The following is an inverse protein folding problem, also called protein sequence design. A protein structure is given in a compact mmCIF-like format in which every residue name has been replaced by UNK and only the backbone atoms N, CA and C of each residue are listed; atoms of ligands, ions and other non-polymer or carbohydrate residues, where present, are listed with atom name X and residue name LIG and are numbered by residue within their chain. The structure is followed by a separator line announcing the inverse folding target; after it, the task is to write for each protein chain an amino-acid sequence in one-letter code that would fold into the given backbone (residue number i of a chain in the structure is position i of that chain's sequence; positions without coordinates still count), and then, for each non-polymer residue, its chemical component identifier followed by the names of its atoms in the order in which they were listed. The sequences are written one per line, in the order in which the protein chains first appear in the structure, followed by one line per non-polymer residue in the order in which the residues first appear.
data_IF_902863772390
#
_entry.id   IF_902863772390
#
_cell.length_a   1.000
_cell.length_b   1.000
_cell.length_c   1.000
_cell.angle_alpha   90.00
_cell.angle_beta   90.00
_cell.angle_gamma   90.00
#
_symmetry.space_group_name_H-M   'P 1'
#
loop_
_entity.id
_entity.type
_entity.pdbx_description
1 polymer ?
#
# COMPACT_ATOMS: atom_id res chain seq x y z
N UNK A 1 -18.34 16.42 13.01
CA UNK A 1 -17.28 16.89 13.89
C UNK A 1 -16.55 18.01 13.11
N UNK A 2 -15.78 19.38 13.89
CA UNK A 2 -15.21 20.31 13.30
C UNK A 2 -13.73 19.91 12.16
N UNK A 3 -13.98 20.06 10.79
CA UNK A 3 -12.49 19.76 10.10
C UNK A 3 -11.22 20.39 10.79
N UNK A 4 -10.31 19.14 11.18
CA UNK A 4 -8.77 19.60 11.56
C UNK A 4 -7.79 19.95 10.38
N UNK A 5 -6.78 20.26 10.23
CA UNK A 5 -6.09 21.06 9.37
C UNK A 5 -4.95 20.10 9.71
N UNK A 6 -4.24 19.33 9.40
CA UNK A 6 -2.84 18.77 9.46
C UNK A 6 -1.33 19.56 8.45
N UNK A 7 -0.55 20.24 9.26
CA UNK A 7 0.10 20.80 8.61
C UNK A 7 1.62 19.63 8.25
N UNK A 8 1.88 19.23 6.56
CA UNK A 8 2.96 19.04 6.50
C UNK A 8 3.85 20.23 6.58
N UNK A 9 5.19 19.95 6.82
CA UNK A 9 6.46 20.55 6.59
C UNK A 9 7.25 20.03 5.13
N UNK A 10 7.92 20.62 4.37
CA UNK A 10 8.66 20.52 3.50
C UNK A 10 9.44 18.95 3.81
N UNK A 11 10.39 19.32 4.79
CA UNK A 11 11.00 17.81 5.32
C UNK A 11 9.88 16.83 6.01
N UNK A 12 9.31 16.72 6.26
CA UNK A 12 8.21 15.26 6.01
C UNK A 12 8.17 14.88 4.95
N UNK A 13 7.45 15.92 4.22
CA UNK A 13 6.74 15.46 2.88
C UNK A 13 8.56 14.36 2.15
N UNK A 14 9.48 15.25 2.29
CA UNK A 14 11.03 14.72 1.45
C UNK A 14 10.97 13.46 2.14
N UNK A 15 11.60 12.99 3.51
CA UNK A 15 11.59 11.94 4.06
C UNK A 15 10.36 10.99 3.61
N UNK A 16 9.40 11.03 3.49
CA UNK A 16 8.53 10.11 3.74
C UNK A 16 8.26 9.66 2.36
N UNK A 17 8.48 10.90 1.09
CA UNK A 17 8.96 10.78 -0.17
C UNK A 17 9.94 9.48 -0.53
N UNK A 18 11.55 9.40 0.49
CA UNK A 18 12.27 8.31 0.26
C UNK A 18 12.11 7.32 0.91
N UNK A 19 11.18 7.47 1.70
CA UNK A 19 10.79 6.49 2.74
C UNK A 19 10.08 5.20 2.25
N UNK A 20 9.20 5.50 1.23
CA UNK A 20 7.89 5.37 0.13
C UNK A 20 8.46 4.24 -0.90
N UNK A 21 10.49 4.81 -0.92
CA UNK A 21 10.74 4.53 -1.95
C UNK A 21 11.78 3.52 -1.94
N UNK A 22 12.01 3.19 -0.44
CA UNK A 22 12.34 2.01 -0.07
C UNK A 22 12.00 0.42 -0.40
N UNK A 23 12.93 -0.55 -0.83
CA UNK A 23 11.99 -2.08 -1.12
C UNK A 23 11.03 -2.13 -0.03
N UNK A 24 11.57 -2.12 1.35
CA UNK A 24 10.23 -2.61 2.22
C UNK A 24 9.17 -2.18 2.76
N UNK A 25 8.97 -0.81 1.40
CA UNK A 25 8.15 0.13 1.87
C UNK A 25 7.04 -0.14 0.90
N UNK A 26 7.12 0.47 -0.08
CA UNK A 26 5.96 0.87 -1.72
C UNK A 26 7.36 0.38 -2.79
N UNK A 27 8.38 0.57 -2.53
CA UNK A 27 9.40 -0.09 -3.29
C UNK A 27 9.27 0.75 -4.70
N UNK A 28 9.33 2.00 -4.66
CA UNK A 28 9.03 3.10 -6.39
C UNK A 28 10.54 3.19 -6.79
N UNK A 29 10.51 2.70 -7.97
CA UNK A 29 11.52 3.18 -9.12
C UNK A 29 11.49 3.29 -10.17
N UNK A 30 12.40 3.80 -11.05
CA UNK A 30 11.95 4.56 -12.66
C UNK A 30 11.63 3.29 -13.67
N UNK A 31 11.73 1.61 -12.85
CA UNK A 31 11.50 0.92 -13.82
C UNK A 31 9.87 0.88 -13.81
N UNK A 32 9.29 1.48 -12.82
CA UNK A 32 7.54 1.40 -11.88
C UNK A 32 6.74 2.20 -13.12
N UNK A 33 5.45 1.62 -13.52
CA UNK A 33 4.65 2.01 -14.26
C UNK A 33 3.60 2.09 -12.67
N UNK A 34 2.82 3.13 -12.04
CA UNK A 34 2.35 3.49 -10.76
C UNK A 34 0.75 3.75 -11.09
N UNK A 35 -0.30 3.12 -10.69
CA UNK A 35 -1.46 3.68 -10.82
C UNK A 35 -2.36 3.75 -9.72
N UNK A 36 -2.32 4.84 -8.91
CA UNK A 36 -2.38 5.02 -7.34
C UNK A 36 -4.23 5.09 -7.95
N UNK A 37 -4.79 4.38 -6.88
CA UNK A 37 -6.17 4.03 -6.68
C UNK A 37 -6.49 4.77 -5.41
N UNK A 38 -6.10 6.23 -5.21
CA UNK A 38 -6.41 6.73 -4.15
C UNK A 38 -6.85 8.03 -4.40
N UNK A 39 -7.52 8.56 -3.72
CA UNK A 39 -7.84 9.89 -3.84
C UNK A 39 -6.72 11.30 -4.14
N UNK A 40 -6.68 12.12 -4.83
CA UNK A 40 -5.32 12.85 -4.25
C UNK A 40 -5.62 14.11 -3.02
N UNK A 41 -6.86 13.96 -3.18
CA UNK A 41 -7.22 14.79 -1.86
C UNK A 41 -7.21 14.24 -0.01
N UNK A 42 -7.27 12.83 -0.67
CA UNK A 42 -6.74 11.44 0.68
C UNK A 42 -5.95 11.41 1.03
N UNK A 43 -4.83 12.21 1.65
CA UNK A 43 -3.42 12.12 1.64
C UNK A 43 -2.08 12.40 1.03
N UNK A 44 -2.67 12.88 -0.45
CA UNK A 44 -1.86 13.31 -1.28
C UNK A 44 -1.85 11.80 -1.96
N UNK A 45 -2.44 10.93 -1.96
CA UNK A 45 -2.61 9.71 -3.04
C UNK A 45 -1.26 8.99 -1.99
N UNK A 46 -1.49 9.03 -0.80
CA UNK A 46 -0.08 8.38 -0.53
C UNK A 46 1.08 8.15 -0.32
N UNK A 47 0.91 9.84 -0.78
CA UNK A 47 2.49 10.35 -1.32
C UNK A 47 3.08 10.07 -3.13
N UNK A 48 2.28 9.02 -3.20
CA UNK A 48 2.60 8.33 -5.04
C UNK A 48 3.20 9.75 -5.68
N UNK A 49 2.46 11.10 -5.33
CA UNK A 49 2.56 12.37 -6.55
C UNK A 49 4.08 12.66 -6.15
N UNK A 50 4.39 12.65 -5.07
CA UNK A 50 5.68 12.98 -4.68
C UNK A 50 7.13 11.93 -5.26
N UNK A 51 6.33 10.44 -5.07
CA UNK A 51 7.53 9.75 -5.40
C UNK A 51 7.47 9.47 -6.39
N UNK A 52 6.55 9.56 -7.23
CA UNK A 52 6.97 8.72 -8.60
C UNK A 52 7.86 10.16 -9.58
N UNK A 53 7.83 10.94 -9.44
CA UNK A 53 8.41 12.21 -9.95
C UNK A 53 10.23 12.39 -9.26
N UNK A 54 10.52 11.68 -8.19
CA UNK A 54 11.74 12.09 -7.80
C UNK A 54 12.19 10.15 -8.16
N UNK A 55 11.62 9.66 -7.76
CA UNK A 55 11.85 8.04 -8.85
C UNK A 55 12.17 8.04 -10.12
N UNK A 56 11.67 9.13 -10.93
CA UNK A 56 11.27 9.11 -12.49
C UNK A 56 10.41 7.83 -12.78
N UNK A 57 9.70 7.86 -12.29
CA UNK A 57 8.62 6.27 -12.56
C UNK A 57 7.41 6.90 -13.27
N UNK A 58 6.60 6.07 -14.19
CA UNK A 58 5.61 6.87 -14.80
C UNK A 58 4.03 6.43 -13.83
N UNK A 59 3.21 7.40 -13.87
CA UNK A 59 2.49 7.61 -12.93
C UNK A 59 0.70 7.70 -13.92
N UNK A 60 -0.08 6.51 -14.23
CA UNK A 60 -1.24 6.86 -14.63
C UNK A 60 -2.14 7.01 -13.72
N UNK A 61 -3.14 7.63 -14.13
CA UNK A 61 -4.39 8.14 -13.16
C UNK A 61 -5.71 7.89 -13.75
N UNK A 62 -6.47 6.68 -12.99
CA UNK A 62 -7.71 6.30 -13.12
C UNK A 62 -8.77 7.72 -13.51
N UNK A 63 -8.52 8.50 -13.77
CA UNK A 63 -9.82 9.66 -13.22
C UNK A 63 -10.92 9.65 -11.82
N UNK A 64 -12.01 9.67 -12.67
CA UNK A 64 -13.29 9.33 -11.53
C UNK A 64 -13.90 8.30 -11.76
N UNK A 65 -12.55 6.88 -12.12
CA UNK A 65 -13.17 5.23 -12.27
C UNK A 65 -12.52 4.62 -11.18
N UNK A 66 -11.89 5.33 -10.06
CA UNK A 66 -10.87 4.58 -9.00
C UNK A 66 -11.65 3.33 -8.49
N UNK A 67 -13.02 3.15 -8.73
CA UNK A 67 -13.62 2.11 -7.96
C UNK A 67 -13.98 0.95 -9.23
N UNK A 68 -13.86 1.34 -10.60
CA UNK A 68 -14.32 0.35 -11.08
C UNK A 68 -13.32 -1.01 -12.28
N UNK A 69 -13.59 -2.02 -11.58
CA UNK A 69 -12.93 -3.01 -12.36
C UNK A 69 -12.75 -3.15 -13.25
N UNK A 70 -13.40 -3.28 -14.13
CA UNK A 70 -13.16 -3.62 -15.80
C UNK A 70 -11.97 -2.21 -15.84
N UNK A 71 -12.51 -0.87 -16.07
CA UNK A 71 -11.26 -0.09 -16.08
C UNK A 71 -9.75 -0.01 -15.57
N UNK A 72 -9.81 -0.64 -14.52
CA UNK A 72 -8.54 -0.96 -13.78
C UNK A 72 -7.89 -2.09 -14.55
N UNK A 73 -8.35 -2.96 -14.79
CA UNK A 73 -7.64 -4.37 -15.52
C UNK A 73 -7.17 -4.01 -16.67
N UNK A 74 -8.36 -2.89 -17.40
CA UNK A 74 -7.59 -2.64 -18.80
C UNK A 74 -6.84 -1.63 -18.82
N UNK A 75 -6.62 -0.66 -17.92
CA UNK A 75 -5.67 0.37 -16.82
C UNK A 75 -4.33 -0.27 -16.94
N UNK A 76 -4.30 -1.01 -15.88
CA UNK A 76 -3.32 -2.14 -15.65
C UNK A 76 -2.34 -2.57 -16.51
N UNK A 77 -3.00 -3.33 -17.53
CA UNK A 77 -3.10 -4.31 -18.82
C UNK A 77 -1.86 -3.29 -20.17
N UNK A 78 -3.22 -2.34 -20.50
CA UNK A 78 -2.60 -1.04 -21.55
C UNK A 78 -1.40 -0.15 -21.40
N UNK A 79 -1.57 -0.18 -19.72
CA UNK A 79 -0.14 1.03 -19.84
C UNK A 79 1.03 0.37 -18.92
N UNK A 80 1.11 -0.97 -19.05
CA UNK A 80 1.84 -1.91 -18.16
C UNK A 80 2.42 -1.90 -16.86
N UNK A 81 0.72 -1.22 -16.15
CA UNK A 81 1.15 -0.89 -14.48
C UNK A 81 1.81 -2.17 -13.77
N UNK A 82 2.67 -2.00 -12.85
CA UNK A 82 3.58 -2.51 -11.95
C UNK A 82 3.40 -2.35 -10.44
N UNK A 83 2.64 -1.00 -10.40
CA UNK A 83 2.56 -1.00 -8.73
C UNK A 83 1.48 0.06 -8.78
N UNK A 84 0.48 -0.64 -7.74
CA UNK A 84 -0.53 -0.22 -7.42
C UNK A 84 -1.23 0.24 -6.11
N UNK A 85 -1.80 1.29 -5.47
CA UNK A 85 -2.02 1.46 -3.97
C UNK A 85 -3.55 1.75 -3.80
N UNK A 86 -4.22 1.05 -2.86
CA UNK A 86 -5.46 1.60 -2.98
C UNK A 86 -6.21 0.73 -1.63
N UNK A 87 -7.44 0.71 -0.95
CA UNK A 87 -8.49 0.47 -0.06
C UNK A 87 -8.91 -0.76 -0.99
N UNK A 88 -9.61 -1.55 0.54
CA UNK A 88 -9.64 -3.25 0.36
C UNK A 88 -10.88 -3.29 -0.81
N UNK A 89 -12.24 -2.27 -0.51
CA UNK A 89 -12.59 -2.09 -1.84
C UNK A 89 -12.73 -2.19 -2.79
N UNK A 90 -11.76 -1.42 -3.53
CA UNK A 90 -11.49 -1.27 -4.85
C UNK A 90 -10.64 -2.81 -5.12
N UNK A 91 -9.89 -3.61 -4.44
CA UNK A 91 -9.18 -4.68 -4.55
C UNK A 91 -10.52 -5.62 -4.99
N UNK A 92 -11.15 -5.87 -4.05
CA UNK A 92 -12.79 -6.64 -4.09
C UNK A 92 -13.17 -6.72 -5.49
N UNK A 93 -13.62 -4.87 -5.86
CA UNK A 93 -14.01 -5.00 -7.37
C UNK A 93 -13.33 -5.47 -8.78
N UNK A 94 -11.70 -5.00 -8.55
CA UNK A 94 -11.69 -5.90 -9.47
C UNK A 94 -10.93 -6.94 -9.90
N UNK A 95 -10.85 -7.49 -7.93
CA UNK A 95 -10.63 -9.31 -8.47
C UNK A 95 -11.81 -10.13 -8.54
N UNK A 96 -13.19 -9.76 -8.25
CA UNK A 96 -14.20 -9.96 -8.76
C UNK A 96 -15.06 -9.78 -10.38
N UNK A 97 -14.06 -8.39 -11.11
CA UNK A 97 -13.65 -8.53 -12.54
C UNK A 97 -13.07 -9.83 -12.92
N UNK A 98 -12.01 -9.97 -12.55
CA UNK A 98 -10.73 -10.50 -12.67
C UNK A 98 -11.25 -12.00 -13.25
N UNK A 99 -12.15 -12.23 -12.10
CA UNK A 99 -12.58 -14.21 -11.47
C UNK A 99 -13.85 -14.16 -12.78
N UNK A 100 -14.87 -12.88 -12.92
CA UNK A 100 -16.11 -13.22 -13.70
C UNK A 100 -15.76 -12.89 -15.56
N UNK A 101 -14.19 -12.41 -15.56
CA UNK A 101 -13.94 -12.05 -16.93
C UNK A 101 -12.86 -12.95 -17.69
N UNK A 102 -12.20 -13.91 -16.70
CA UNK A 102 -11.04 -14.62 -16.99
C UNK A 102 -10.01 -13.86 -17.81
N UNK A 103 -10.21 -12.57 -17.18
CA UNK A 103 -8.80 -11.80 -17.48
C UNK A 103 -7.81 -11.70 -16.70
N UNK A 104 -6.70 -11.30 -16.97
CA UNK A 104 -5.09 -11.02 -16.19
C UNK A 104 -4.57 -10.69 -16.16
N UNK A 105 -3.96 -9.88 -14.88
CA UNK A 105 -2.91 -8.58 -14.81
C UNK A 105 -1.70 -9.05 -15.00
N UNK A 106 -1.33 -9.07 -16.21
CA UNK A 106 0.00 -9.49 -16.37
C UNK A 106 1.04 -9.07 -16.22
N UNK A 107 1.46 -7.79 -15.75
CA UNK A 107 1.88 -6.78 -15.62
C UNK A 107 2.43 -5.73 -14.15
N UNK A 108 1.37 -6.40 -13.10
CA UNK A 108 1.03 -6.00 -11.65
C UNK A 108 1.97 -7.19 -11.25
N UNK A 109 2.61 -6.09 -10.89
CA UNK A 109 4.01 -6.85 -9.75
C UNK A 109 3.16 -6.96 -8.39
N UNK A 110 2.45 -5.63 -8.24
CA UNK A 110 2.59 -5.67 -6.26
C UNK A 110 1.59 -4.70 -6.11
N UNK A 111 0.27 -5.02 -4.92
CA UNK A 111 -0.02 -3.80 -4.50
C UNK A 111 0.11 -3.58 -3.23
N UNK A 112 -0.40 -1.98 -2.85
CA UNK A 112 -0.45 -1.68 -1.44
C UNK A 112 -1.73 -1.59 -0.55
N UNK A 113 -1.99 -2.20 0.08
CA UNK A 113 -3.18 -2.35 0.50
C UNK A 113 -2.91 -1.18 1.65
N UNK A 114 -4.35 -0.48 2.50
CA UNK A 114 -3.68 0.46 3.30
C UNK A 114 -5.39 0.92 3.73
N UNK A 115 -5.54 1.99 5.04
CA UNK A 115 -6.70 2.30 5.30
C UNK A 115 -7.80 1.46 6.07
N UNK A 116 -7.61 0.38 5.90
CA UNK A 116 -8.24 -0.43 6.54
C UNK A 116 -7.75 -1.96 7.07
N UNK A 117 -8.06 -2.56 7.32
CA UNK A 117 -7.58 -4.44 7.62
C UNK A 117 -8.31 -5.20 6.40
N UNK A 118 -6.52 -5.72 5.93
CA UNK A 118 -6.72 -6.28 4.45
C UNK A 118 -7.07 -7.69 4.78
N UNK A 119 -8.16 -8.13 4.10
CA UNK A 119 -8.74 -9.90 4.55
C UNK A 119 -7.68 -10.56 3.90
N UNK A 120 -7.73 -11.85 4.80
CA UNK A 120 -6.71 -12.67 4.09
C UNK A 120 -6.72 -13.16 2.45
N UNK A 121 -7.65 -13.71 2.80
CA UNK A 121 -8.37 -14.32 1.17
C UNK A 121 -7.94 -13.01 0.12
N UNK A 122 -8.04 -11.93 0.18
CA UNK A 122 -8.01 -10.83 -0.77
C UNK A 122 -6.09 -11.15 -1.19
N UNK A 123 -5.47 -11.21 -0.57
CA UNK A 123 -3.91 -11.62 -0.40
C UNK A 123 -3.54 -12.77 -1.11
N UNK A 124 -4.49 -13.77 -0.15
CA UNK A 124 -4.42 -15.05 -1.35
C UNK A 124 -4.97 -15.30 -2.93
N UNK A 125 -5.90 -14.42 -3.34
CA UNK A 125 -6.34 -14.34 -4.29
C UNK A 125 -5.48 -13.49 -5.24
N UNK A 126 -4.74 -12.64 -4.72
CA UNK A 126 -3.40 -11.73 -5.98
C UNK A 126 -2.89 -12.79 -5.77
N UNK A 127 -2.23 -13.85 -4.61
CA UNK A 127 -0.64 -14.66 -5.10
C UNK A 127 -1.35 -15.63 -6.68
N UNK A 128 -2.94 -15.60 -6.71
CA UNK A 128 -2.71 -16.83 -7.86
C UNK A 128 -2.31 -15.68 -9.43
N UNK A 129 -2.77 -14.58 -9.19
CA UNK A 129 -1.86 -13.48 -10.30
C UNK A 129 -0.58 -13.48 -10.06
N UNK A 130 0.05 -13.48 -9.41
CA UNK A 130 1.29 -13.30 -9.27
C UNK A 130 1.95 -11.91 -8.53
N UNK A 131 0.41 -11.61 -8.11
CA UNK A 131 0.98 -10.09 -7.06
C UNK A 131 1.32 -10.36 -5.70
N UNK A 132 2.35 -9.62 -5.45
CA UNK A 132 2.91 -8.81 -4.45
C UNK A 132 1.79 -8.13 -3.29
N UNK A 133 1.23 -8.45 -2.18
CA UNK A 133 0.55 -7.36 -1.42
C UNK A 133 1.14 -7.02 -0.67
N UNK A 134 0.82 -5.66 0.01
CA UNK A 134 2.40 -4.82 1.14
C UNK A 134 0.26 -4.60 1.98
N UNK A 135 0.70 -4.80 2.89
CA UNK A 135 -0.28 -3.88 3.87
C UNK A 135 0.14 -2.87 4.91
N UNK A 136 -0.51 -2.08 4.88
CA UNK A 136 0.13 -0.79 4.96
C UNK A 136 -0.82 0.19 6.15
N UNK A 137 -0.06 0.57 7.33
CA UNK A 137 -0.71 1.49 7.82
C UNK A 137 -0.34 2.79 7.83
N UNK A 138 -1.49 3.57 7.44
CA UNK A 138 -1.46 5.18 7.29
C UNK A 138 -2.14 5.80 7.91
N UNK A 139 -1.98 7.20 8.41
CA UNK A 139 -2.27 8.33 8.77
C UNK A 139 -2.46 9.62 8.43
N UNK A 140 -3.06 10.70 8.68
CA UNK A 140 -2.73 11.66 7.47
C UNK A 140 -1.45 12.65 8.47
N UNK A 141 -1.78 12.19 9.88
CA UNK A 141 -0.87 12.89 11.09
C UNK A 141 0.85 12.10 10.51
N UNK A 142 0.90 11.19 9.98
CA UNK A 142 2.28 10.21 9.37
C UNK A 142 2.81 10.86 7.93
N UNK A 143 2.18 11.59 7.25
CA UNK A 143 2.68 11.89 6.07
C UNK A 143 1.95 11.47 4.95
N UNK A 144 1.68 9.82 4.48
CA UNK A 144 0.99 9.39 6.02
C UNK A 144 1.20 8.13 6.07
N UNK A 145 2.51 7.45 5.41
CA UNK A 145 2.88 5.74 5.60
C UNK A 145 3.61 6.21 7.43
N UNK A 146 3.07 4.90 7.97
CA UNK A 146 3.83 4.57 8.82
C UNK A 146 3.97 3.70 9.31
N UNK A 147 3.72 2.16 8.92
CA UNK A 147 4.03 0.85 8.37
C UNK A 147 4.07 0.33 7.33
N UNK A 148 4.51 -0.12 7.06
CA UNK A 148 4.48 -1.33 5.87
C UNK A 148 5.05 -2.62 5.88
N UNK A 149 4.27 -3.95 5.59
CA UNK A 149 4.23 -4.91 5.63
C UNK A 149 5.03 -5.30 4.61
N UNK A 150 6.42 -6.17 4.09
CA UNK A 150 6.78 -6.74 3.52
C UNK A 150 6.84 -8.30 3.43
N UNK A 151 6.74 -9.16 2.71
CA UNK A 151 6.94 -10.34 2.85
C UNK A 151 8.57 -10.74 2.97
N UNK A 152 9.17 -10.43 2.51
CA UNK A 152 10.76 -10.14 2.71
C UNK A 152 11.39 -11.46 2.30
N UNK A 153 12.90 -11.34 3.03
CA UNK A 153 13.66 -12.68 2.23
C UNK A 153 13.47 -13.09 3.74
N UNK A 154 12.55 -13.35 4.67
CA UNK A 154 12.48 -14.40 5.71
C UNK A 154 11.07 -15.01 5.15
N UNK A 155 10.87 -14.73 4.45
CA UNK A 155 9.32 -15.69 3.76
C UNK A 155 9.12 -17.45 3.68
N UNK A 156 10.66 -17.75 3.28
CA UNK A 156 10.95 -19.41 3.72
C UNK A 156 10.96 -20.04 4.74
N UNK A 157 11.34 -18.61 6.12
CA UNK A 157 11.12 -19.44 7.26
C UNK A 157 9.80 -19.51 8.65
N UNK A 158 8.76 -18.86 7.45
CA UNK A 158 7.32 -19.18 8.04
C UNK A 158 6.82 -20.57 7.75
N UNK A 159 6.35 -21.07 8.66
CA UNK A 159 5.15 -22.11 7.95
C UNK A 159 3.88 -21.61 7.22
N UNK A 160 3.52 -22.51 6.70
CA UNK A 160 1.56 -21.39 5.93
C UNK A 160 1.22 -20.26 7.46
N UNK A 161 0.76 -21.08 8.34
CA UNK A 161 -0.22 -20.36 9.66
C UNK A 161 0.80 -19.31 9.85
N UNK A 162 2.02 -19.21 10.18
CA UNK A 162 2.90 -18.09 10.95
C UNK A 162 2.91 -16.99 9.64
N UNK A 163 2.72 -17.39 8.30
CA UNK A 163 2.88 -16.30 7.02
C UNK A 163 1.78 -15.93 6.99
N UNK A 164 0.49 -16.29 7.04
CA UNK A 164 -0.69 -15.89 6.80
C UNK A 164 -0.93 -14.92 8.39
N UNK A 165 -0.58 -15.11 9.59
CA UNK A 165 -0.76 -13.96 10.14
C UNK A 165 0.22 -12.71 10.21
N UNK A 166 1.28 -13.17 9.94
CA UNK A 166 2.39 -12.18 9.62
C UNK A 166 2.14 -11.24 8.32
N UNK A 167 1.38 -12.01 7.26
CA UNK A 167 0.53 -11.09 6.26
C UNK A 167 -0.29 -10.23 6.49
N UNK A 168 -1.02 -10.49 7.37
CA UNK A 168 -2.32 -10.27 7.65
C UNK A 168 -1.96 -8.87 9.14
N UNK A 169 -0.96 -8.69 9.46
CA UNK A 169 0.04 -7.43 10.30
C UNK A 169 -0.17 -6.57 9.32
N UNK A 170 -0.10 -4.90 10.10
CA UNK A 170 0.53 -4.02 9.24
C UNK A 170 2.15 -3.56 9.24
N UNK A 171 3.08 -5.04 9.62
CA UNK A 171 4.68 -4.54 9.41
C UNK A 171 4.91 -3.82 10.10
N UNK A 172 6.02 -3.07 9.72
CA UNK A 172 6.91 -2.92 10.69
C UNK A 172 6.95 -1.02 10.25
N UNK A 173 7.67 -0.14 11.37
CA UNK A 173 7.69 1.52 11.00
C UNK A 173 8.79 1.20 10.15
N UNK A 174 8.10 2.33 8.87
CA UNK A 174 9.21 2.80 7.82
C UNK A 174 10.07 3.98 8.44
N UNK A 175 11.13 3.99 7.58
CA UNK A 175 12.62 4.58 7.70
C UNK A 175 11.86 6.01 8.02
N UNK A 176 12.19 6.78 9.75
CA UNK A 176 11.98 7.71 9.80
C UNK A 176 10.77 8.01 10.79
N UNK A 177 10.03 6.70 10.83
CA UNK A 177 8.82 6.45 11.80
C UNK A 177 8.92 6.06 13.09
N UNK A 178 8.82 6.45 14.09
CA UNK A 178 9.09 5.71 15.89
C UNK A 178 6.94 5.10 16.04
N UNK A 179 7.45 4.42 16.18
CA UNK A 179 6.43 3.73 17.04
C UNK A 179 6.50 2.99 18.68
N UNK A 180 5.11 3.64 19.18
CA UNK A 180 5.12 2.87 20.68
C UNK A 180 3.79 2.70 20.73
N UNK A 181 3.71 1.57 22.23
CA UNK A 181 2.28 1.07 22.75
C UNK A 181 2.46 1.69 23.91
N UNK A 182 1.10 2.24 24.29
CA UNK A 182 1.00 2.85 25.29
C UNK A 182 -0.47 2.45 25.92
N UNK A 183 -0.72 2.38 27.34
CA UNK A 183 -1.89 2.18 27.89
C UNK A 183 -2.62 3.69 27.83
N UNK A 184 -4.01 3.24 28.43
CA UNK A 184 -4.89 4.93 28.13
C UNK A 184 -4.50 5.98 28.79
N UNK A 185 -3.33 5.48 29.78
CA UNK A 185 -2.43 7.03 30.70
C UNK A 185 -1.37 7.42 29.56
N UNK A 186 -1.01 6.81 28.41
CA UNK A 186 -0.32 7.23 27.65
C UNK A 186 1.35 6.66 28.52
N UNK A 187 0.97 5.60 29.10
CA UNK A 187 2.88 5.47 29.74
C UNK A 187 3.03 4.18 28.74
N UNK A 188 4.57 4.11 28.05
CA UNK A 188 4.88 3.18 27.29
C UNK A 188 4.77 1.89 28.07
N UNK A 189 4.02 0.86 27.23
CA UNK A 189 3.91 -0.79 27.14
C UNK A 189 5.52 -1.35 26.73
N UNK A 190 5.82 -2.34 27.18
CA UNK A 190 6.67 -3.17 27.30
C UNK A 190 6.63 -3.75 25.86
N UNK A 191 7.58 -3.99 24.46
CA UNK A 191 7.48 -5.05 23.42
C UNK A 191 7.12 -6.54 23.80
N UNK A 192 6.75 -7.27 24.47
CA UNK A 192 6.63 -8.19 25.14
C UNK A 192 5.61 -8.74 24.32
N UNK A 193 5.04 -8.58 23.75
CA UNK A 193 4.10 -9.52 22.54
C UNK A 193 2.64 -9.80 23.55
N UNK A 194 2.49 -9.19 24.76
CA UNK A 194 1.72 -9.32 25.71
C UNK A 194 0.45 -8.11 25.53
#
# INVERSE_FOLDING_TARGET
GNPKGVLYSHRSTVLHTYATMMPDSMNISSADVVLPIVPMFHVNAWGNPYACPVAGAKMVMPGNKMGDGPTLATLINEEGVTMSAGVPTVWLNLLAHLRSSGERVETLQRVVVGGSACPLSVMEEFDTYGVDTRHAWVMTEMSPLGTSNSSGARRHQYDAYSFAAMRTNVGQPIFGVEVKITDDDNNELPWDGV
#
